data_IF_373480444654
#
_entry.id   IF_373480444654
#
_cell.length_a   1.000
_cell.length_b   1.000
_cell.length_c   1.000
_cell.angle_alpha   90.00
_cell.angle_beta   90.00
_cell.angle_gamma   90.00
#
_symmetry.space_group_name_H-M   'P 1'
#
loop_
_entity.id
_entity.type
_entity.pdbx_description
1 polymer ?
#
# COMPACT_ATOMS: atom_id res chain seq x y z
N UNK A 1 -11.36 -23.09 -6.27
CA UNK A 1 -10.53 -22.62 -4.59
C UNK A 1 -9.08 -23.01 -4.80
N UNK A 2 -8.66 -21.54 -5.44
CA UNK A 2 -6.74 -22.13 -5.84
C UNK A 2 -6.20 -21.39 -4.52
N UNK A 3 -5.75 -22.03 -3.53
CA UNK A 3 -4.93 -21.41 -2.06
C UNK A 3 -3.91 -20.47 -2.75
N UNK A 4 -3.89 -18.89 -1.88
CA UNK A 4 -3.14 -17.80 -2.15
C UNK A 4 -1.78 -18.63 -1.02
N UNK A 5 -0.91 -19.11 -1.69
CA UNK A 5 0.36 -19.31 -0.73
C UNK A 5 0.99 -17.96 -0.49
N UNK A 6 1.49 -17.75 0.67
CA UNK A 6 2.03 -17.04 1.28
C UNK A 6 3.61 -17.59 1.64
N UNK A 7 4.15 -17.03 0.78
CA UNK A 7 5.63 -17.61 0.74
C UNK A 7 6.28 -16.79 2.08
N UNK A 8 6.63 -17.69 2.97
CA UNK A 8 7.02 -17.47 4.28
C UNK A 8 8.28 -17.97 3.73
N UNK A 9 9.39 -17.18 3.69
CA UNK A 9 11.10 -17.61 3.99
C UNK A 9 11.45 -16.34 5.13
N UNK A 10 11.90 -17.34 6.30
CA UNK A 10 12.29 -17.00 7.38
C UNK A 10 13.98 -16.82 7.05
N UNK A 11 14.10 -15.45 6.53
CA UNK A 11 15.52 -15.33 6.55
C UNK A 11 16.14 -13.83 6.87
N UNK A 12 16.86 -13.46 7.63
CA UNK A 12 16.78 -11.98 8.03
C UNK A 12 17.27 -10.97 6.80
N UNK A 13 16.32 -10.58 6.39
CA UNK A 13 15.91 -9.76 5.29
C UNK A 13 15.94 -8.09 5.79
N UNK A 14 16.85 -7.36 5.51
CA UNK A 14 16.87 -6.12 5.97
C UNK A 14 15.91 -4.99 4.56
N UNK A 15 15.06 -3.81 5.59
CA UNK A 15 14.80 -3.27 3.95
C UNK A 15 14.18 -3.42 2.99
N UNK A 16 12.57 -3.91 3.67
CA UNK A 16 12.27 -4.26 2.40
C UNK A 16 10.34 -3.61 2.14
N UNK A 17 10.07 -3.40 0.93
CA UNK A 17 8.76 -3.30 0.71
C UNK A 17 8.20 -4.51 0.17
N UNK A 18 7.19 -4.60 0.52
CA UNK A 18 5.96 -5.95 -0.16
C UNK A 18 4.80 -5.62 -0.96
N UNK A 19 4.54 -6.28 -1.69
CA UNK A 19 2.98 -5.44 -2.46
C UNK A 19 2.66 -6.66 -2.42
N UNK A 20 1.50 -7.21 -2.22
CA UNK A 20 0.38 -8.19 -2.61
C UNK A 20 -0.78 -7.67 -3.40
N UNK A 21 -1.34 -8.22 -4.32
CA UNK A 21 -2.24 -7.15 -5.68
C UNK A 21 -3.52 -9.11 -5.60
N UNK A 22 -4.07 -8.39 -5.13
CA UNK A 22 -5.40 -9.20 -5.87
C UNK A 22 -5.85 -9.29 -7.14
N UNK A 23 -6.33 -10.87 -7.64
CA UNK A 23 -6.26 -11.58 -8.79
C UNK A 23 -7.60 -11.06 -9.75
N UNK A 24 -7.79 -9.79 -9.13
CA UNK A 24 -9.28 -9.52 -10.06
C UNK A 24 -8.71 -8.34 -11.04
N UNK A 25 -7.35 -7.95 -10.95
CA UNK A 25 -7.38 -7.18 -12.18
C UNK A 25 -6.74 -7.70 -13.56
N UNK A 26 -6.65 -8.81 -13.25
CA UNK A 26 -6.07 -9.72 -14.88
C UNK A 26 -6.82 -9.76 -16.44
N UNK A 27 -7.95 -8.66 -16.34
CA UNK A 27 -8.80 -8.85 -17.34
C UNK A 27 -9.31 -7.02 -17.52
N UNK A 28 -8.71 -5.70 -17.12
CA UNK A 28 -8.43 -4.50 -17.67
C UNK A 28 -7.00 -5.13 -18.61
N UNK A 29 -7.15 -5.51 -19.88
CA UNK A 29 -6.51 -5.39 -20.74
C UNK A 29 -7.31 -3.75 -21.46
N UNK A 30 -6.51 -2.69 -21.90
CA UNK A 30 -6.43 -1.59 -21.87
C UNK A 30 -7.02 -1.97 -23.62
N UNK A 31 -7.87 -1.93 -23.70
CA UNK A 31 -8.83 -2.33 -24.96
C UNK A 31 -8.60 -1.70 -25.80
N UNK A 32 -7.72 -1.76 -27.09
CA UNK A 32 -7.33 -1.45 -28.41
C UNK A 32 -9.05 -1.11 -29.10
N UNK A 33 -10.12 -1.63 -28.20
CA UNK A 33 -11.42 -1.62 -28.66
C UNK A 33 -12.17 0.27 -28.77
N UNK A 34 -11.32 0.76 -28.51
CA UNK A 34 -11.49 1.95 -28.62
C UNK A 34 -11.87 2.32 -30.00
N UNK A 35 -10.87 1.97 -30.83
CA UNK A 35 -11.13 2.15 -32.79
C UNK A 35 -11.87 1.03 -33.08
N UNK A 36 -12.26 -0.12 -32.42
CA UNK A 36 -13.94 -0.65 -32.03
C UNK A 36 -15.50 -0.14 -32.14
N UNK A 37 -15.42 0.71 -31.31
CA UNK A 37 -16.01 1.53 -30.73
C UNK A 37 -16.76 2.61 -31.56
N UNK A 38 -16.03 3.03 -32.90
CA UNK A 38 -16.46 3.58 -33.85
C UNK A 38 -17.19 2.36 -35.00
N UNK A 39 -17.00 1.25 -34.71
CA UNK A 39 -17.91 0.38 -35.71
C UNK A 39 -19.20 0.26 -34.58
N UNK A 40 -19.89 0.59 -33.61
CA UNK A 40 -21.00 0.46 -33.05
C UNK A 40 -21.75 1.90 -33.08
N UNK A 41 -20.91 2.90 -33.71
CA UNK A 41 -22.02 3.80 -33.40
C UNK A 41 -22.57 4.07 -34.77
N UNK A 42 -22.06 3.74 -36.12
CA UNK A 42 -23.01 3.81 -37.62
C UNK A 42 -22.92 2.06 -37.78
N UNK A 43 -24.05 1.49 -38.21
CA UNK A 43 -24.39 0.49 -39.23
C UNK A 43 -23.11 0.18 -40.29
N UNK A 44 -22.81 -1.10 -40.62
CA UNK A 44 -21.52 -1.02 -41.58
C UNK A 44 -22.40 -0.47 -43.15
N UNK A 45 -23.28 -0.29 -43.16
CA UNK A 45 -23.51 0.04 -44.47
C UNK A 45 -23.81 1.68 -44.51
N UNK A 46 -23.57 2.55 -43.54
CA UNK A 46 -23.33 4.07 -43.74
C UNK A 46 -21.90 4.29 -43.42
N UNK A 47 -21.60 3.06 -42.94
CA UNK A 47 -19.69 3.41 -42.79
C UNK A 47 -18.98 3.88 -43.85
N UNK A 48 -19.52 3.01 -44.54
CA UNK A 48 -19.48 3.00 -46.29
C UNK A 48 -19.33 4.10 -47.25
N UNK A 49 -20.70 4.50 -46.81
CA UNK A 49 -21.17 5.92 -47.54
C UNK A 49 -20.95 6.87 -47.24
N UNK A 50 -20.44 7.23 -45.88
CA UNK A 50 -19.45 8.16 -45.28
C UNK A 50 -18.52 8.72 -45.70
N UNK A 51 -17.69 7.42 -45.91
CA UNK A 51 -16.37 7.69 -46.70
C UNK A 51 -15.99 7.93 -48.09
N UNK A 52 -17.59 7.32 -48.97
CA UNK A 52 -17.36 7.52 -49.98
C UNK A 52 -17.85 8.99 -50.33
N UNK A 53 -18.77 9.79 -49.43
CA UNK A 53 -19.11 10.82 -50.05
C UNK A 53 -18.40 11.75 -49.22
N UNK A 54 -17.17 11.52 -48.71
CA UNK A 54 -16.02 12.63 -48.00
C UNK A 54 -15.97 13.98 -48.68
N UNK A 55 -15.84 13.77 -49.80
CA UNK A 55 -15.40 15.31 -50.81
C UNK A 55 -16.06 15.97 -51.20
N UNK A 56 -17.96 15.60 -50.82
CA UNK A 56 -18.82 16.79 -51.25
C UNK A 56 -19.28 17.34 -50.29
N UNK A 57 -19.11 16.95 -48.77
CA UNK A 57 -19.21 18.00 -47.50
C UNK A 57 -18.22 19.08 -47.24
N UNK A 58 -18.86 20.28 -47.31
CA UNK A 58 -17.76 21.19 -46.77
C UNK A 58 -18.03 21.40 -45.13
N UNK A 59 -19.22 20.96 -44.99
CA UNK A 59 -19.23 21.38 -43.42
C UNK A 59 -18.80 20.34 -42.62
N UNK A 60 -18.13 19.02 -42.84
CA UNK A 60 -17.20 17.81 -42.48
C UNK A 60 -15.83 18.55 -42.40
N UNK A 61 -15.63 19.17 -43.31
CA UNK A 61 -13.88 19.80 -42.94
C UNK A 61 -13.85 20.35 -41.64
N UNK A 62 -14.81 21.01 -40.75
CA UNK A 62 -14.95 21.64 -39.87
C UNK A 62 -14.88 21.10 -39.10
N UNK A 63 -16.18 20.18 -38.56
CA UNK A 63 -16.32 19.02 -37.28
C UNK A 63 -15.27 17.77 -37.24
N UNK A 64 -15.08 17.43 -38.44
CA UNK A 64 -14.05 16.42 -38.38
C UNK A 64 -12.50 16.78 -37.65
N UNK A 65 -11.56 17.40 -37.89
CA UNK A 65 -10.65 17.80 -36.69
C UNK A 65 -10.77 17.95 -35.66
N UNK A 66 -12.58 18.81 -35.08
CA UNK A 66 -12.71 19.42 -33.78
C UNK A 66 -12.95 17.70 -32.98
N UNK A 67 -13.64 16.88 -33.60
CA UNK A 67 -13.41 15.40 -33.28
C UNK A 67 -12.67 14.64 -33.13
N UNK A 68 -11.47 14.74 -33.95
CA UNK A 68 -10.16 14.24 -33.89
C UNK A 68 -9.32 15.06 -32.79
N UNK A 69 -9.31 16.12 -32.73
CA UNK A 69 -8.87 17.10 -31.81
C UNK A 69 -9.29 16.29 -30.13
N UNK A 70 -10.47 16.34 -30.46
CA UNK A 70 -11.25 15.99 -29.05
C UNK A 70 -10.89 14.34 -28.75
N UNK A 71 -10.76 13.72 -29.27
CA UNK A 71 -10.55 12.54 -29.84
C UNK A 71 -8.99 11.82 -28.79
N UNK A 72 -8.26 12.64 -29.54
CA UNK A 72 -7.07 12.78 -29.30
C UNK A 72 -6.26 13.82 -28.07
N UNK A 73 -6.89 14.44 -27.42
CA UNK A 73 -7.27 15.09 -26.79
C UNK A 73 -7.54 13.54 -25.16
N UNK A 74 -8.50 12.84 -25.57
CA UNK A 74 -8.84 11.74 -24.28
C UNK A 74 -7.70 10.59 -24.69
N UNK A 75 -6.82 11.14 -25.42
CA UNK A 75 -5.89 9.97 -25.43
C UNK A 75 -4.69 10.75 -24.78
N UNK A 76 -4.62 11.66 -23.85
CA UNK A 76 -3.46 11.84 -23.80
C UNK A 76 -3.36 11.04 -22.02
N UNK A 77 -2.09 10.67 -22.54
CA UNK A 77 -1.42 9.56 -21.60
C UNK A 77 -1.95 10.07 -20.38
N UNK A 78 -2.64 9.27 -19.42
CA UNK A 78 -2.42 9.11 -17.74
C UNK A 78 -1.05 9.85 -17.60
N UNK A 79 0.14 10.79 -17.70
CA UNK A 79 0.77 11.22 -17.31
C UNK A 79 0.70 11.15 -15.63
N UNK A 80 1.49 10.22 -14.87
CA UNK A 80 1.07 10.52 -13.50
C UNK A 80 1.84 11.42 -12.71
N UNK A 81 0.84 12.97 -12.73
CA UNK A 81 2.04 14.45 -12.56
C UNK A 81 2.07 13.71 -11.08
N UNK A 82 3.03 13.38 -10.28
CA UNK A 82 3.97 13.80 -9.43
C UNK A 82 3.99 15.41 -8.73
N UNK A 83 3.64 16.31 -9.64
CA UNK A 83 4.18 17.51 -9.21
C UNK A 83 3.25 18.43 -8.59
N UNK A 84 1.86 17.81 -8.19
CA UNK A 84 0.81 18.99 -7.89
C UNK A 84 1.44 19.26 -6.34
N UNK A 85 1.26 20.42 -5.98
CA UNK A 85 1.32 21.36 -5.08
C UNK A 85 0.91 20.46 -3.41
N UNK A 86 -0.34 19.79 -3.86
CA UNK A 86 -0.63 19.25 -2.90
C UNK A 86 0.07 17.72 -2.62
N UNK A 87 0.71 17.14 -3.31
CA UNK A 87 1.11 15.38 -3.04
C UNK A 87 2.80 16.25 -2.70
N UNK A 88 3.48 17.38 -3.24
CA UNK A 88 4.25 17.79 -2.28
C UNK A 88 4.31 18.14 -0.86
N UNK A 89 3.50 19.04 -0.93
CA UNK A 89 3.18 19.30 0.50
C UNK A 89 2.87 17.79 1.64
N UNK A 90 2.18 17.21 1.27
CA UNK A 90 2.66 15.82 1.70
C UNK A 90 3.28 15.26 1.62
N UNK A 91 4.45 14.87 0.99
CA UNK A 91 5.15 14.37 0.72
C UNK A 91 6.77 14.70 1.33
N UNK A 92 6.39 16.38 1.38
CA UNK A 92 7.33 16.98 1.70
C UNK A 92 6.84 17.26 4.25
N UNK A 93 5.69 16.18 3.97
CA UNK A 93 5.23 16.80 5.51
C UNK A 93 6.21 15.40 6.78
N UNK A 94 6.51 14.43 5.98
CA UNK A 94 6.69 13.34 6.64
C UNK A 94 7.98 13.94 6.86
N UNK A 95 8.88 13.52 8.52
CA UNK A 95 10.24 14.66 8.69
C UNK A 95 10.77 13.49 8.86
N UNK A 96 12.30 13.41 9.32
CA UNK A 96 13.11 12.44 9.57
C UNK A 96 13.41 12.32 11.57
N UNK A 97 12.71 13.61 11.81
CA UNK A 97 12.71 13.84 12.99
C UNK A 97 11.27 13.60 14.05
N UNK A 98 10.71 13.67 13.16
CA UNK A 98 9.00 12.82 13.87
C UNK A 98 9.50 11.60 13.75
N UNK A 99 9.68 10.70 12.45
CA UNK A 99 9.77 9.33 12.21
C UNK A 99 10.59 8.96 13.66
N UNK A 100 12.34 9.32 13.86
CA UNK A 100 12.76 9.49 14.79
C UNK A 100 11.95 9.14 15.86
N UNK A 101 11.30 10.68 16.39
CA UNK A 101 10.92 10.69 17.50
C UNK A 101 9.70 9.08 18.06
N UNK A 102 8.92 8.83 16.94
CA UNK A 102 8.35 8.29 17.12
C UNK A 102 8.74 6.90 17.14
N UNK A 103 10.12 6.16 17.05
CA UNK A 103 10.51 5.24 16.63
C UNK A 103 11.50 5.21 18.10
N UNK A 104 12.01 6.45 18.89
CA UNK A 104 12.37 6.27 20.18
C UNK A 104 11.07 6.01 20.88
N UNK A 105 10.05 5.94 20.80
CA UNK A 105 9.05 5.33 21.37
C UNK A 105 8.70 3.83 21.91
N UNK A 106 8.04 3.70 20.25
CA UNK A 106 7.80 2.58 19.81
C UNK A 106 9.20 1.41 20.13
N UNK A 107 10.37 1.36 19.64
CA UNK A 107 11.27 0.89 20.25
C UNK A 107 12.05 1.20 21.23
N UNK A 108 11.23 1.68 22.58
CA UNK A 108 11.87 1.60 23.77
C UNK A 108 11.83 0.61 24.72
N UNK A 109 12.46 0.56 25.94
CA UNK A 109 12.67 -0.69 26.84
C UNK A 109 11.44 -0.72 27.34
N UNK A 110 10.64 0.55 27.56
CA UNK A 110 8.77 0.38 28.51
C UNK A 110 8.16 -0.31 26.67
N UNK A 111 8.27 -0.83 26.04
CA UNK A 111 8.04 -1.67 25.01
C UNK A 111 8.05 -3.27 24.97
N UNK A 112 8.85 -3.61 26.06
CA UNK A 112 9.61 -4.22 26.69
C UNK A 112 10.00 -5.79 25.26
N UNK A 113 10.08 -4.51 24.04
CA UNK A 113 10.31 -5.64 22.76
C UNK A 113 9.43 -5.84 22.19
N UNK A 114 8.22 -5.71 22.39
CA UNK A 114 6.43 -5.75 21.62
C UNK A 114 6.39 -7.46 21.57
N UNK A 115 7.00 -8.26 22.31
CA UNK A 115 6.24 -9.58 21.98
C UNK A 115 4.88 -10.14 21.55
N UNK A 116 4.39 -10.60 21.10
CA UNK A 116 2.99 -10.75 20.70
C UNK A 116 2.16 -11.40 21.86
N UNK A 117 1.48 -10.37 22.17
CA UNK A 117 0.51 -10.89 23.19
C UNK A 117 0.46 -10.09 24.18
N UNK A 118 2.21 -9.07 24.45
CA UNK A 118 2.75 -9.22 25.33
C UNK A 118 1.86 -7.55 26.05
N UNK A 119 2.44 -7.09 27.36
CA UNK A 119 1.86 -6.28 27.56
C UNK A 119 2.66 -4.80 26.85
N UNK A 120 3.71 -5.42 26.73
CA UNK A 120 4.69 -4.55 26.01
C UNK A 120 4.25 -4.32 24.33
N UNK A 121 3.61 -5.52 23.52
CA UNK A 121 2.66 -5.25 22.04
C UNK A 121 1.70 -4.03 22.76
N UNK A 122 0.75 -4.78 23.73
CA UNK A 122 -0.43 -3.42 24.31
C UNK A 122 0.08 -2.54 24.42
N UNK A 123 1.08 -1.91 24.88
CA UNK A 123 1.68 -0.42 25.32
C UNK A 123 1.99 -0.20 23.96
N UNK A 124 2.68 -0.58 22.57
CA UNK A 124 2.90 0.12 21.56
C UNK A 124 1.48 -0.12 20.69
N UNK A 125 0.46 -0.76 20.83
CA UNK A 125 -0.80 -0.60 20.23
C UNK A 125 -1.44 0.99 20.94
N UNK A 126 -1.64 0.80 21.98
CA UNK A 126 -2.50 2.14 22.52
C UNK A 126 -1.68 3.30 22.44
N UNK A 127 -0.19 3.38 22.03
CA UNK A 127 0.51 4.95 21.26
C UNK A 127 0.65 5.20 20.24
N UNK A 128 0.55 4.14 19.26
CA UNK A 128 -0.40 4.03 17.92
C UNK A 128 -1.81 3.98 17.41
N UNK A 129 -2.49 4.00 18.33
CA UNK A 129 -3.88 4.69 18.28
C UNK A 129 -4.31 5.62 19.04
N UNK A 130 -3.55 6.26 19.88
CA UNK A 130 -3.43 7.32 20.54
C UNK A 130 -2.67 8.45 19.67
N UNK A 131 -1.97 8.24 18.87
CA UNK A 131 -1.50 9.18 17.70
C UNK A 131 -2.26 9.03 16.75
N UNK A 132 -2.67 7.64 16.26
CA UNK A 132 -4.17 8.26 14.85
C UNK A 132 -5.04 9.34 15.29
N UNK A 133 -5.77 8.59 16.71
CA UNK A 133 -7.17 9.32 17.53
C UNK A 133 -6.29 11.11 17.30
N UNK A 134 -5.32 11.26 17.81
CA UNK A 134 -4.46 13.06 17.70
C UNK A 134 -4.72 13.55 15.92
N UNK A 135 -4.52 12.80 15.06
CA UNK A 135 -4.23 13.45 13.71
C UNK A 135 -5.89 13.41 13.34
N UNK A 136 -6.96 12.75 13.90
CA UNK A 136 -8.07 12.50 13.63
C UNK A 136 -8.38 11.78 12.17
N UNK A 137 -7.54 10.27 12.44
CA UNK A 137 -7.72 9.36 11.72
C UNK A 137 -8.40 8.32 12.53
N UNK A 138 -8.86 7.86 11.60
CA UNK A 138 -10.40 6.88 12.00
C UNK A 138 -9.73 5.36 12.01
N UNK A 139 -10.83 4.93 12.92
CA UNK A 139 -10.88 3.10 11.95
C UNK A 139 -11.98 2.98 11.17
N UNK A 140 -11.76 1.54 10.68
CA UNK A 140 -13.09 1.10 10.10
C UNK A 140 -14.83 0.78 10.42
N UNK A 141 -15.43 1.36 9.84
CA UNK A 141 -16.75 1.98 11.24
C UNK A 141 -17.31 -0.03 10.98
N UNK A 142 -16.91 -0.43 9.98
CA UNK A 142 -17.47 -1.87 10.03
C UNK A 142 -17.16 -2.44 11.10
N UNK A 143 -15.62 -2.41 12.00
CA UNK A 143 -14.80 -2.88 12.61
C UNK A 143 -15.29 -2.02 14.39
N UNK A 144 -16.04 -1.34 14.37
CA UNK A 144 -16.33 0.07 15.49
C UNK A 144 -15.34 -0.17 16.60
N UNK A 145 -13.79 -0.49 16.24
CA UNK A 145 -12.72 0.27 16.80
C UNK A 145 -11.34 0.13 15.66
N UNK A 146 -10.01 0.42 16.35
CA UNK A 146 -8.91 0.40 15.97
C UNK A 146 -8.45 -1.24 16.24
N UNK A 147 -9.19 -2.11 16.80
CA UNK A 147 -8.22 -3.52 17.37
C UNK A 147 -9.15 -4.24 16.26
N UNK A 148 -8.41 -5.23 15.57
CA UNK A 148 -8.85 -6.15 15.32
C UNK A 148 -8.31 -7.76 15.98
N UNK A 149 -9.32 -7.70 17.16
CA UNK A 149 -8.76 -9.02 18.12
C UNK A 149 -8.25 -10.29 17.09
N UNK A 150 -7.09 -11.12 17.40
CA UNK A 150 -7.21 -11.82 16.65
C UNK A 150 -6.74 -13.35 18.26
N UNK A 151 -7.43 -14.03 18.28
CA UNK A 151 -7.93 -14.88 19.14
C UNK A 151 -6.51 -16.07 19.60
N UNK A 152 -6.32 -16.38 20.46
CA UNK A 152 -4.49 -17.22 20.77
C UNK A 152 -4.85 -18.35 19.77
N UNK A 153 -6.06 -18.82 19.33
CA UNK A 153 -6.68 -19.94 18.95
C UNK A 153 -5.78 -19.78 17.63
N UNK A 154 -5.89 -18.91 16.43
CA UNK A 154 -5.13 -18.18 15.34
C UNK A 154 -3.72 -17.93 15.65
N UNK A 155 -3.06 -17.89 16.48
CA UNK A 155 -1.92 -17.39 17.06
C UNK A 155 -1.00 -19.12 17.57
N UNK A 156 -1.37 -19.68 16.70
CA UNK A 156 -0.76 -21.08 16.92
C UNK A 156 0.87 -21.10 15.88
N UNK A 157 1.90 -21.19 16.90
CA UNK A 157 2.99 -21.13 15.91
C UNK A 157 4.06 -22.80 16.47
N UNK A 158 4.93 -22.78 15.51
CA UNK A 158 5.82 -23.59 15.57
C UNK A 158 6.45 -23.81 17.11
N UNK A 159 6.91 -22.86 17.56
CA UNK A 159 7.59 -22.47 18.99
C UNK A 159 6.55 -22.45 20.31
N UNK A 160 5.16 -22.83 19.94
CA UNK A 160 4.06 -22.76 21.05
C UNK A 160 2.86 -21.88 20.49
N UNK A 161 2.08 -22.10 21.71
CA UNK A 161 0.62 -21.30 21.63
C UNK A 161 1.20 -19.99 22.16
N UNK A 162 0.28 -18.71 21.66
CA UNK A 162 0.97 -17.34 22.37
C UNK A 162 -0.51 -16.97 22.47
N UNK A 163 -0.56 -16.25 23.51
CA UNK A 163 -1.83 -15.21 24.16
C UNK A 163 -2.62 -14.70 23.04
N UNK A 164 -3.78 -14.17 22.97
CA UNK A 164 -4.78 -13.32 22.28
C UNK A 164 -3.79 -11.97 22.15
N UNK A 165 -3.97 -11.41 21.02
CA UNK A 165 -3.53 -10.44 20.38
C UNK A 165 -4.47 -9.44 19.33
N UNK A 166 -4.02 -8.40 18.87
CA UNK A 166 -4.98 -7.65 17.99
C UNK A 166 -4.05 -6.88 16.75
N UNK A 167 -4.62 -7.08 15.83
CA UNK A 167 -3.73 -6.17 14.81
C UNK A 167 -4.91 -4.46 14.66
N UNK A 168 -3.66 -3.94 14.71
CA UNK A 168 -4.46 -2.26 14.50
C UNK A 168 -4.70 -1.87 13.33
N UNK A 169 -5.67 -1.25 13.54
CA UNK A 169 -6.42 -0.78 12.03
C UNK A 169 -6.98 0.89 12.01
N UNK A 170 -6.08 1.36 11.15
CA UNK A 170 -6.52 2.95 11.04
C UNK A 170 -7.07 3.06 9.45
N UNK A 171 -7.83 3.99 9.37
CA UNK A 171 -8.41 4.01 7.98
C UNK A 171 -9.09 5.50 7.79
N UNK A 172 -8.74 5.85 6.30
CA UNK A 172 -8.58 7.47 5.54
C UNK A 172 -9.99 6.81 4.46
N UNK A 173 -10.57 7.37 4.38
CA UNK A 173 -12.07 7.08 3.37
C UNK A 173 -11.91 7.63 1.99
N UNK A 174 -12.07 7.30 0.85
CA UNK A 174 -11.73 7.55 -0.52
C UNK A 174 -12.86 8.49 -0.89
N UNK A 175 -12.20 9.67 -1.34
CA UNK A 175 -13.15 10.79 -2.45
C UNK A 175 -13.88 10.61 -3.56
N UNK A 176 -12.91 9.66 -4.58
CA UNK A 176 -13.99 9.09 -5.66
C UNK A 176 -14.11 7.69 -5.96
N UNK A 177 -13.35 6.62 -4.75
CA UNK A 177 -13.63 5.14 -5.07
C UNK A 177 -13.45 4.92 -3.39
N UNK A 178 -14.48 4.89 -2.32
CA UNK A 178 -14.23 4.81 -0.97
C UNK A 178 -14.36 3.03 -1.15
N UNK A 179 -15.02 2.46 -2.23
CA UNK A 179 -15.37 1.10 -2.17
C UNK A 179 -13.37 0.72 -2.41
N UNK A 180 -12.82 0.95 -2.97
CA UNK A 180 -11.59 0.63 -3.91
C UNK A 180 -10.69 0.81 -2.63
N UNK A 181 -9.78 -0.32 -1.67
CA UNK A 181 -9.08 -0.38 -0.75
C UNK A 181 -7.43 -0.65 -1.02
N UNK A 182 -6.65 0.42 -0.99
CA UNK A 182 -5.41 0.30 -0.92
C UNK A 182 -4.67 0.22 1.04
N UNK A 183 -4.33 -1.09 1.07
CA UNK A 183 -3.65 -1.37 2.25
C UNK A 183 -1.77 -0.84 2.35
N UNK A 184 -2.02 -0.25 3.15
CA UNK A 184 -0.07 0.40 3.98
C UNK A 184 -0.20 -0.76 5.30
N UNK A 185 0.68 -1.80 5.12
CA UNK A 185 0.59 -2.52 6.47
C UNK A 185 2.60 -2.70 6.89
N UNK A 186 3.18 -2.84 8.01
CA UNK A 186 4.32 -3.18 8.73
C UNK A 186 3.55 -4.09 9.90
N UNK A 187 4.61 -4.96 10.41
CA UNK A 187 4.16 -5.79 11.53
C UNK A 187 5.06 -5.01 13.08
N UNK A 188 3.77 -4.66 13.97
CA UNK A 188 4.26 -3.47 15.15
C UNK A 188 4.69 -4.52 16.17
N UNK A 189 4.71 -6.18 16.58
CA UNK A 189 5.27 -7.44 17.28
C UNK A 189 6.94 -6.99 17.05
N UNK A 190 7.59 -7.95 17.67
CA UNK A 190 8.85 -8.50 17.51
C UNK A 190 9.18 -9.28 18.95
N UNK A 191 10.87 -9.69 19.22
CA UNK A 191 10.61 -10.97 19.80
C UNK A 191 10.75 -10.87 21.45
N UNK A 192 10.45 -9.45 21.71
CA UNK A 192 9.98 -9.50 23.33
C UNK A 192 11.27 -9.88 24.00
N UNK A 193 11.74 -10.11 25.24
CA UNK A 193 12.83 -9.83 26.37
C UNK A 193 13.52 -11.23 26.32
N UNK A 194 14.86 -11.94 26.50
CA UNK A 194 15.25 -13.07 26.35
C UNK A 194 16.33 -12.77 27.78
N UNK A 195 16.60 -13.74 28.47
CA UNK A 195 17.70 -13.41 29.76
C UNK A 195 17.66 -12.42 30.37
N UNK A 196 16.75 -11.40 30.39
CA UNK A 196 16.80 -10.13 31.07
C UNK A 196 17.12 -8.54 29.82
N UNK A 197 17.41 -8.98 28.82
CA UNK A 197 17.66 -7.98 27.65
C UNK A 197 16.42 -7.76 26.97
N UNK A 198 15.76 -6.95 26.50
CA UNK A 198 14.80 -6.26 26.13
C UNK A 198 15.53 -6.39 24.55
N UNK A 199 14.88 -7.20 23.49
CA UNK A 199 15.38 -6.88 22.24
C UNK A 199 14.23 -5.49 21.60
N UNK A 200 14.56 -4.54 21.37
CA UNK A 200 13.96 -3.60 21.13
C UNK A 200 13.08 -3.34 19.65
N UNK A 201 13.93 -3.80 18.87
CA UNK A 201 13.27 -4.21 17.26
C UNK A 201 12.70 -2.46 16.18
N UNK A 202 13.78 -1.71 16.66
CA UNK A 202 13.85 -0.57 15.75
C UNK A 202 13.77 -0.40 14.66
N UNK A 203 14.79 -1.65 13.96
CA UNK A 203 15.09 -1.45 12.39
C UNK A 203 13.56 -3.06 12.27
N UNK A 204 13.27 -3.62 13.00
CA UNK A 204 12.54 -4.91 12.94
C UNK A 204 11.41 -5.20 13.85
N UNK A 205 9.78 -4.41 13.84
CA UNK A 205 9.92 -3.71 12.23
C UNK A 205 9.69 -2.19 12.81
N UNK A 206 10.04 -1.55 13.57
CA UNK A 206 9.49 -0.61 14.43
C UNK A 206 9.80 0.21 13.81
N UNK A 207 11.03 0.08 12.40
CA UNK A 207 10.67 1.12 11.24
C UNK A 207 9.78 1.19 10.16
N UNK A 208 9.47 0.03 9.87
CA UNK A 208 8.08 -0.21 9.15
C UNK A 208 6.90 0.37 9.92
N UNK A 209 6.48 0.18 10.69
CA UNK A 209 5.29 0.62 11.98
C UNK A 209 4.94 2.12 11.81
N UNK A 210 6.63 2.58 12.25
CA UNK A 210 6.50 4.30 12.29
C UNK A 210 6.57 4.93 10.82
N UNK A 211 6.78 4.65 10.03
CA UNK A 211 6.74 4.79 8.45
C UNK A 211 5.40 4.85 8.26
N UNK A 212 4.26 3.91 8.87
CA UNK A 212 3.04 3.72 8.07
C UNK A 212 2.16 4.59 8.85
N UNK A 213 2.42 5.21 10.11
CA UNK A 213 2.15 6.05 10.69
C UNK A 213 2.04 7.42 10.24
N UNK A 214 3.40 7.92 10.06
CA UNK A 214 3.94 8.87 9.11
C UNK A 214 2.88 9.76 7.77
N UNK A 215 2.77 7.98 7.28
CA UNK A 215 2.22 8.31 5.84
C UNK A 215 0.88 8.25 6.29
N UNK A 216 0.08 7.66 7.25
CA UNK A 216 -0.90 8.33 7.70
C UNK A 216 -2.04 9.44 8.04
N UNK A 217 -0.78 10.46 8.83
CA UNK A 217 -0.43 11.55 8.59
C UNK A 217 -0.47 12.62 7.60
N UNK A 218 0.66 12.14 6.43
CA UNK A 218 0.85 12.82 5.60
C UNK A 218 -0.51 12.82 4.78
N UNK A 219 -1.72 11.84 4.30
CA UNK A 219 -3.04 11.55 3.99
C UNK A 219 -4.01 12.15 4.50
N UNK A 220 -3.69 12.27 6.04
CA UNK A 220 -4.74 12.91 6.63
C UNK A 220 -4.24 14.75 6.33
N UNK A 221 -3.32 14.94 6.81
CA UNK A 221 -3.53 16.30 6.24
C UNK A 221 -3.77 16.63 4.96
N UNK A 222 -3.56 16.14 3.92
CA UNK A 222 -3.85 15.95 2.43
C UNK A 222 -5.37 16.14 2.42
N UNK A 223 -6.03 15.71 3.03
CA UNK A 223 -7.42 15.19 3.60
C UNK A 223 -7.96 16.70 3.97
N UNK A 224 -7.70 17.08 4.82
CA UNK A 224 -7.72 18.41 5.66
C UNK A 224 -8.00 19.14 4.65
N UNK A 225 -6.64 19.44 3.73
CA UNK A 225 -6.67 20.51 2.70
C UNK A 225 -7.33 20.05 1.47
N UNK A 226 -8.56 19.27 1.77
CA UNK A 226 -9.47 19.16 0.47
C UNK A 226 -8.71 18.40 -0.65
N UNK A 227 -7.64 17.28 -0.59
CA UNK A 227 -6.87 16.50 -1.28
C UNK A 227 -6.64 15.62 -0.85
N UNK A 228 -7.66 14.65 -0.32
CA UNK A 228 -8.01 13.20 0.13
C UNK A 228 -7.73 12.64 -0.82
N UNK A 229 -7.13 10.98 -0.20
CA UNK A 229 -7.13 10.11 -1.22
C UNK A 229 -8.25 9.62 -2.14
N UNK A 230 -8.15 9.54 -3.57
CA UNK A 230 -9.16 9.26 -4.20
C UNK A 230 -9.86 7.69 -4.13
N UNK A 231 -8.83 6.65 -3.44
CA UNK A 231 -9.47 5.41 -2.84
C UNK A 231 -9.15 5.44 -1.34
N UNK A 232 -10.12 4.26 -0.62
CA UNK A 232 -9.91 4.16 0.64
C UNK A 232 -8.82 3.92 1.05
N UNK A 233 -7.87 4.26 2.12
CA UNK A 233 -6.49 3.70 2.37
C UNK A 233 -6.60 2.73 3.87
N UNK A 234 -6.54 1.84 4.11
CA UNK A 234 -6.85 0.92 5.43
C UNK A 234 -4.64 0.73 6.06
N UNK A 235 -4.58 1.46 7.10
CA UNK A 235 -3.39 1.26 7.72
C UNK A 235 -3.30 0.54 9.02
N UNK A 236 -2.30 -0.98 8.43
CA UNK A 236 -2.67 -1.89 8.82
C UNK A 236 -1.24 -2.61 9.58
N UNK A 237 -1.12 -2.38 11.30
CA UNK A 237 -0.27 -2.95 12.24
C UNK A 237 -0.51 -4.38 12.23
N UNK A 238 -0.02 -5.44 11.86
CA UNK A 238 -0.27 -6.59 11.96
C UNK A 238 0.70 -7.66 13.37
N UNK A 239 0.23 -7.73 13.93
CA UNK A 239 0.76 -9.00 15.00
C UNK A 239 1.26 -10.66 14.49
N UNK A 240 2.34 -11.13 15.31
CA UNK A 240 2.17 -12.27 15.28
C UNK A 240 3.33 -12.68 14.16
N UNK A 241 3.78 -11.43 13.45
CA UNK A 241 4.41 -11.69 12.50
C UNK A 241 6.17 -12.48 12.74
N UNK A 242 6.70 -12.58 14.01
CA UNK A 242 7.73 -12.76 14.24
C UNK A 242 7.26 -14.58 14.21
N UNK A 243 6.43 -14.87 14.32
CA UNK A 243 5.75 -16.44 14.70
C UNK A 243 4.88 -16.83 13.51
N UNK A 244 5.32 -16.18 12.30
CA UNK A 244 4.98 -17.00 10.66
C UNK A 244 3.69 -16.15 10.41
N UNK A 245 4.07 -14.52 10.23
CA UNK A 245 2.77 -14.13 9.17
C UNK A 245 1.26 -13.86 9.86
N UNK A 246 1.13 -14.65 11.37
CA UNK A 246 0.34 -15.24 11.88
C UNK A 246 -1.20 -13.81 11.86
N UNK A 247 -1.06 -12.25 12.30
CA UNK A 247 -1.85 -11.60 12.17
C UNK A 247 -2.39 -11.27 10.43
N UNK A 248 -0.97 -11.24 10.11
CA UNK A 248 -1.98 -11.12 8.76
C UNK A 248 -2.16 -12.13 7.72
N UNK A 249 -2.33 -13.59 8.45
CA UNK A 249 -3.00 -14.64 8.05
C UNK A 249 -4.30 -14.31 8.32
N UNK A 250 -4.17 -13.95 9.45
CA UNK A 250 -5.71 -13.68 10.00
C UNK A 250 -6.95 -13.07 9.49
N UNK A 251 -5.66 -11.41 9.02
CA UNK A 251 -6.84 -10.42 8.51
C UNK A 251 -7.51 -11.07 7.26
N UNK A 252 -5.99 -11.84 6.42
CA UNK A 252 -6.74 -12.30 4.67
C UNK A 252 -7.94 -13.02 5.04
N UNK A 253 -7.80 -13.81 6.56
CA UNK A 253 -8.87 -14.77 6.52
C UNK A 253 -10.06 -14.31 7.13
N UNK A 254 -10.14 -13.40 7.62
CA UNK A 254 -11.44 -12.56 8.29
C UNK A 254 -11.30 -10.99 8.17
N UNK A 255 -11.24 -10.49 6.64
CA UNK A 255 -10.92 -9.37 6.46
C UNK A 255 -11.86 -7.94 6.73
N UNK A 256 -11.96 -7.09 6.94
CA UNK A 256 -12.60 -6.26 7.83
C UNK A 256 -13.84 -5.76 6.70
N UNK A 257 -12.73 -5.46 5.38
CA UNK A 257 -13.13 -5.27 3.66
C UNK A 257 -13.15 -6.23 2.88
N UNK A 258 -14.37 -6.51 1.85
CA UNK A 258 -14.22 -7.70 0.95
C UNK A 258 -12.37 -7.86 0.39
N UNK A 259 -11.84 -8.70 0.33
CA UNK A 259 -10.77 -9.20 -0.28
C UNK A 259 -11.03 -8.43 -1.85
N UNK A 260 -11.91 -8.60 -2.39
CA UNK A 260 -12.15 -8.40 -3.91
C UNK A 260 -12.11 -6.95 -4.03
N UNK A 261 -12.06 -5.82 -3.29
CA UNK A 261 -12.16 -4.96 -3.13
C UNK A 261 -10.58 -4.01 -2.30
N UNK A 262 -9.80 -5.02 -2.11
CA UNK A 262 -8.34 -4.77 -2.19
C UNK A 262 -7.66 -4.43 -3.60
N UNK A 263 -7.37 -3.43 -3.30
CA UNK A 263 -6.30 -3.03 -5.24
C UNK A 263 -5.13 -3.48 -4.95
N UNK A 264 -4.52 -2.84 -3.91
CA UNK A 264 -2.69 -3.48 -3.12
C UNK A 264 -2.78 -3.48 -2.11
N UNK A 265 -2.09 -3.88 -1.62
CA UNK A 265 -1.50 -3.99 -0.30
C UNK A 265 0.35 -3.41 -0.81
N UNK A 266 0.57 -2.38 0.26
CA UNK A 266 2.24 -2.43 -0.04
C UNK A 266 2.92 -2.26 1.38
N UNK A 267 3.60 -3.37 1.97
CA UNK A 267 4.29 -3.59 2.82
C UNK A 267 5.11 -2.95 3.06
N UNK A 268 5.74 -2.58 4.12
CA UNK A 268 6.94 -1.64 4.85
C UNK A 268 7.49 -2.44 6.05
N UNK A 269 8.77 -3.26 5.85
CA UNK A 269 9.60 -4.07 6.98
C UNK A 269 11.36 -4.00 6.60
N UNK A 270 11.71 -3.59 7.79
CA UNK A 270 13.16 -3.45 8.02
C UNK A 270 13.57 -2.16 7.28
N UNK A 271 13.17 -1.32 7.07
CA UNK A 271 13.95 0.23 6.13
C UNK A 271 14.88 1.33 6.92
N UNK A 272 15.15 0.85 8.20
CA UNK A 272 16.14 1.77 9.32
C UNK A 272 17.28 1.92 8.93
N UNK A 273 17.68 0.69 7.94
CA UNK A 273 19.38 0.82 8.05
C UNK A 273 19.59 -0.24 6.58
N UNK A 274 20.90 -0.05 6.58
CA UNK A 274 21.50 -0.35 5.17
C UNK A 274 22.26 -1.55 5.42
N UNK A 275 22.42 -2.81 4.86
CA UNK A 275 22.98 -4.08 4.70
C UNK A 275 24.42 -3.54 4.49
N UNK A 276 25.41 -4.49 4.86
CA UNK A 276 26.49 -4.98 4.17
C UNK A 276 26.94 -4.48 2.41
N UNK A 277 26.22 -5.23 1.68
CA UNK A 277 25.88 -5.41 0.46
C UNK A 277 26.03 -4.01 -0.34
N UNK A 278 25.18 -3.19 0.63
CA UNK A 278 24.74 -1.52 0.24
C UNK A 278 24.91 -0.69 1.02
N UNK A 279 25.82 -0.70 1.50
CA UNK A 279 26.33 -0.14 2.55
C UNK A 279 26.99 1.40 2.24
N UNK A 280 26.51 2.74 2.62
CA UNK A 280 27.17 3.83 1.61
C UNK A 280 25.98 3.89 0.48
N UNK A 281 25.23 3.18 0.40
CA UNK A 281 24.17 3.48 -0.77
C UNK A 281 22.66 3.92 -0.47
N UNK A 282 22.00 4.86 -1.56
CA UNK A 282 20.84 5.04 -0.92
C UNK A 282 19.73 4.21 -1.41
N UNK A 283 19.40 3.27 -1.16
CA UNK A 283 18.44 2.38 -1.16
C UNK A 283 17.16 1.47 -0.77
N UNK A 284 16.42 0.84 -1.75
CA UNK A 284 15.30 0.10 -0.80
C UNK A 284 15.48 -1.21 -1.91
N UNK A 285 15.37 -2.57 -1.37
CA UNK A 285 14.43 -3.47 -1.70
C UNK A 285 12.73 -3.45 -1.95
N UNK A 286 12.88 -4.02 -3.42
CA UNK A 286 11.33 -3.95 -3.92
C UNK A 286 11.00 -5.08 -4.47
N UNK A 287 10.05 -6.05 -3.10
CA UNK A 287 9.70 -7.38 -3.40
C UNK A 287 8.17 -7.78 -4.16
N UNK A 288 7.78 -8.48 -5.05
CA UNK A 288 6.75 -8.88 -5.19
C UNK A 288 6.17 -7.83 -6.27
N UNK A 289 6.96 -6.96 -6.60
CA UNK A 289 6.29 -5.66 -7.78
C UNK A 289 6.06 -6.17 -8.63
N UNK A 290 6.24 -7.06 -9.93
CA UNK A 290 6.42 -7.35 -10.87
C UNK A 290 5.70 -8.95 -10.99
N UNK A 291 5.33 -9.57 -9.69
CA UNK A 291 4.98 -11.19 -9.49
C UNK A 291 3.39 -11.54 -10.31
N UNK A 292 2.65 -9.96 -9.77
CA UNK A 292 1.05 -10.10 -9.80
C UNK A 292 0.63 -9.13 -10.90
N UNK A 293 1.64 -7.56 -11.28
CA UNK A 293 1.60 -6.70 -12.10
C UNK A 293 2.24 -5.53 -12.56
N UNK A 294 2.60 -5.99 -13.45
CA UNK A 294 3.68 -5.01 -14.05
C UNK A 294 3.17 -3.62 -13.48
N UNK A 295 1.76 -3.14 -13.79
CA UNK A 295 1.57 -2.02 -13.60
C UNK A 295 2.39 -1.25 -12.63
N UNK A 296 2.24 -1.99 -11.34
CA UNK A 296 2.72 -1.92 -9.91
C UNK A 296 4.13 -1.37 -9.64
N UNK A 297 4.77 -2.10 -10.90
CA UNK A 297 5.99 -1.84 -10.64
C UNK A 297 6.79 -0.49 -11.82
N UNK A 298 5.74 -0.01 -13.16
CA UNK A 298 5.98 1.18 -13.53
C UNK A 298 5.64 2.46 -12.99
N UNK A 299 4.38 2.22 -11.86
CA UNK A 299 4.01 3.02 -10.75
C UNK A 299 5.06 3.54 -9.64
N UNK A 300 5.76 1.95 -9.11
CA UNK A 300 6.96 2.49 -8.24
C UNK A 300 7.72 2.89 -8.65
N UNK A 301 8.60 2.95 -10.16
CA UNK A 301 9.56 3.24 -10.59
C UNK A 301 9.33 4.60 -10.98
N UNK A 302 8.44 5.54 -11.08
CA UNK A 302 7.75 6.61 -11.50
C UNK A 302 7.56 7.06 -10.35
N UNK A 303 7.27 6.61 -9.26
CA UNK A 303 7.09 7.30 -7.61
C UNK A 303 8.35 7.75 -7.46
N UNK A 304 9.08 6.91 -7.13
CA UNK A 304 10.98 6.84 -7.25
C UNK A 304 11.92 8.05 -7.93
N UNK A 305 11.37 7.49 -8.64
CA UNK A 305 12.33 9.00 -10.03
C UNK A 305 11.37 10.26 -9.54
N UNK A 306 10.47 10.44 -9.45
CA UNK A 306 9.76 11.84 -8.69
C UNK A 306 10.08 12.42 -7.12
N UNK A 307 10.45 11.20 -6.55
CA UNK A 307 10.70 11.64 -5.05
C UNK A 307 12.30 11.82 -4.85
N UNK A 308 12.67 10.80 -3.96
CA UNK A 308 14.17 10.60 -3.11
C UNK A 308 14.79 10.01 -4.92
N UNK A 309 14.52 9.23 -5.41
CA UNK A 309 15.17 8.58 -6.49
C UNK A 309 16.23 7.26 -5.84
N UNK A 310 15.81 6.51 -5.01
CA UNK A 310 16.60 5.43 -4.55
C UNK A 310 17.13 4.99 -5.19
N UNK A 311 18.18 3.69 -5.28
CA UNK A 311 18.16 2.70 -6.09
C UNK A 311 17.34 1.83 -5.65
N UNK A 312 16.39 1.04 -6.68
CA UNK A 312 15.54 0.26 -6.85
C UNK A 312 16.22 -1.13 -6.73
N UNK A 313 16.38 -2.39 -5.57
CA UNK A 313 16.83 -3.63 -5.73
C UNK A 313 16.04 -4.27 -5.82
N UNK A 314 15.88 -5.12 -6.55
CA UNK A 314 14.83 -6.29 -7.09
C UNK A 314 15.60 -7.88 -7.01
N UNK A 315 16.69 -7.46 -5.79
CA UNK A 315 17.35 -9.09 -5.97
C UNK A 315 16.52 -9.57 -5.30
N UNK A 316 15.20 -9.97 -4.68
CA UNK A 316 14.49 -10.76 -4.08
C UNK A 316 12.96 -10.50 -4.69
N UNK A 317 12.99 -9.92 -5.79
CA UNK A 317 11.78 -9.85 -6.93
C UNK A 317 11.61 -11.38 -8.01
N UNK A 318 12.70 -11.98 -7.99
CA UNK A 318 12.79 -13.09 -8.71
C UNK A 318 11.40 -13.90 -8.01
N UNK A 319 11.04 -14.88 -8.76
CA UNK A 319 10.61 -15.94 -8.52
C UNK A 319 10.55 -17.03 -8.78
N UNK A 320 11.88 -17.45 -9.00
CA UNK A 320 12.97 -18.69 -8.75
C UNK A 320 13.79 -18.85 -7.41
#
# INVERSE_FOLDING_TARGET
>A
MKNVNLISSSSQKKGRIYYQITKKYRKTKINLSFCKGFRYLFPKKNYFYFIKNYDKMKLTRIFVPIVASLVLYSCASNNLSYEGKAFKSAYESIKADELKKNLMVIASDEMEGRETGSEGQKKAGVYMIDYYKNLGVSYPKALGSYYQKVPKEALKSRRGELPDSENILAFIEGTEKPEEIIVISAHYDHVGTNNGVVYNGADDDGSGTVAVMEIAEAFQQAKKAGKGPKRSILFLHVTGEEHGLLGSKYYSENPVFDLKNTVANLNIDMIGRSDKENEGKNYVYVIGSDMLSTELKKINVAANKATQNLELNYKYDDPN
#
